data_IF_545685435928
#
_entry.id   IF_545685435928
#
_cell.length_a   1.000
_cell.length_b   1.000
_cell.length_c   1.000
_cell.angle_alpha   90.00
_cell.angle_beta   90.00
_cell.angle_gamma   90.00
#
_symmetry.space_group_name_H-M   'P 1'
#
loop_
_entity.id
_entity.type
_entity.pdbx_description
1 polymer ?
#
# COMPACT_ATOMS: atom_id res chain seq x y z
N UNK A 1 -7.85 -27.46 11.18
CA UNK A 1 -8.94 -26.36 11.14
C UNK A 1 -8.19 -25.33 9.93
N UNK A 2 -8.70 -24.83 9.12
CA UNK A 2 -8.53 -23.48 8.52
C UNK A 2 -9.27 -22.91 8.57
N UNK A 3 -8.35 -22.03 8.82
CA UNK A 3 -8.62 -20.27 9.27
C UNK A 3 -8.32 -19.09 8.25
N UNK A 4 -8.85 -17.75 8.40
CA UNK A 4 -8.39 -16.87 7.32
C UNK A 4 -7.77 -15.78 8.62
N UNK A 5 -6.28 -15.35 7.46
CA UNK A 5 -5.29 -14.77 7.61
C UNK A 5 -4.98 -13.50 7.38
N UNK A 6 -4.56 -12.45 7.57
CA UNK A 6 -4.53 -10.99 6.83
C UNK A 6 -2.88 -10.99 6.32
N UNK A 7 -2.87 -10.82 5.06
CA UNK A 7 -1.66 -10.57 4.22
C UNK A 7 -1.49 -9.42 3.62
N UNK A 8 -0.46 -8.53 3.82
CA UNK A 8 -0.56 -7.23 3.13
C UNK A 8 0.68 -6.87 2.94
N UNK A 9 1.45 -6.23 2.59
CA UNK A 9 2.72 -5.20 2.95
C UNK A 9 2.41 -4.41 4.46
N UNK A 10 3.82 -3.88 4.76
CA UNK A 10 4.20 -3.32 5.53
C UNK A 10 3.89 -1.88 6.12
N UNK A 11 3.58 -1.18 5.03
CA UNK A 11 2.93 0.37 4.84
C UNK A 11 1.85 0.49 4.44
N UNK A 12 0.21 0.85 5.05
CA UNK A 12 -0.58 1.57 4.35
C UNK A 12 -0.46 2.64 3.58
N UNK A 13 -0.73 2.18 1.87
CA UNK A 13 -0.68 4.26 1.16
C UNK A 13 -1.65 4.09 0.59
N UNK A 14 -1.86 5.31 0.51
CA UNK A 14 -2.77 6.36 -1.01
C UNK A 14 -2.33 5.48 -1.89
N UNK A 15 -3.19 5.51 -2.89
CA UNK A 15 -3.00 5.69 -4.10
C UNK A 15 -1.93 5.96 -4.69
N UNK A 16 -2.37 7.72 -4.63
CA UNK A 16 -1.25 8.74 -4.75
C UNK A 16 0.08 8.29 -4.68
N UNK A 17 0.18 8.09 -3.58
CA UNK A 17 1.97 7.40 -3.37
C UNK A 17 2.51 6.46 -3.87
N UNK A 18 1.56 5.39 -4.17
CA UNK A 18 1.65 4.34 -4.57
C UNK A 18 2.11 4.79 -6.63
N UNK A 19 0.91 5.60 -6.93
CA UNK A 19 1.61 6.46 -8.28
C UNK A 19 2.96 6.91 -8.24
N UNK A 20 3.65 7.52 -7.11
CA UNK A 20 4.80 8.23 -7.01
C UNK A 20 5.53 7.28 -7.32
N UNK A 21 5.99 6.50 -6.51
CA UNK A 21 6.52 5.32 -6.03
C UNK A 21 6.57 4.76 -7.43
N UNK A 22 5.39 4.30 -8.36
CA UNK A 22 5.96 3.52 -9.76
C UNK A 22 6.15 4.86 -10.79
N UNK A 23 6.20 6.16 -10.36
CA UNK A 23 6.60 7.32 -11.29
C UNK A 23 7.92 6.78 -11.05
N UNK A 24 8.34 7.41 -9.98
CA UNK A 24 10.31 7.15 -9.68
C UNK A 24 10.65 5.96 -10.21
N UNK A 25 10.27 5.23 -9.75
CA UNK A 25 10.53 3.62 -10.29
C UNK A 25 10.54 3.80 -11.85
N UNK A 26 9.78 4.49 -12.86
CA UNK A 26 9.71 4.30 -14.33
C UNK A 26 10.64 5.84 -14.94
N UNK A 27 11.22 6.36 -13.77
CA UNK A 27 11.44 7.69 -14.35
C UNK A 27 10.60 8.65 -14.74
N UNK A 28 9.53 8.80 -14.28
CA UNK A 28 8.22 10.18 -15.26
C UNK A 28 8.35 11.10 -13.85
N UNK A 29 7.75 11.67 -13.95
CA UNK A 29 7.80 12.99 -13.20
C UNK A 29 6.69 12.97 -12.23
N UNK A 30 6.93 12.62 -11.13
CA UNK A 30 5.69 12.90 -9.86
C UNK A 30 4.90 13.50 -10.26
N UNK A 31 5.21 14.88 -10.87
CA UNK A 31 3.93 16.36 -10.86
C UNK A 31 3.21 16.30 -11.63
N UNK A 32 3.36 15.05 -12.93
CA UNK A 32 2.65 15.04 -14.04
C UNK A 32 1.36 14.00 -13.47
N UNK A 33 1.40 13.29 -11.98
CA UNK A 33 0.45 12.65 -11.58
C UNK A 33 -0.27 13.42 -10.59
N UNK A 34 -2.17 13.00 -11.35
CA UNK A 34 -3.39 13.88 -10.58
C UNK A 34 -3.49 13.58 -9.05
N UNK A 35 -3.23 14.65 -8.60
CA UNK A 35 -3.47 15.18 -7.30
C UNK A 35 -5.10 15.18 -7.05
N UNK A 36 -5.94 14.03 -5.58
CA UNK A 36 -7.36 14.43 -5.46
C UNK A 36 -7.51 13.77 -4.03
N UNK A 37 -8.49 14.09 -4.11
CA UNK A 37 -9.70 13.45 -2.55
C UNK A 37 -10.02 12.28 -3.20
N UNK A 38 -9.96 11.18 -2.30
CA UNK A 38 -10.88 9.90 -2.37
C UNK A 38 -12.05 9.95 -2.62
N UNK A 39 -12.64 10.96 -1.61
CA UNK A 39 -14.33 11.60 -1.48
C UNK A 39 -14.83 12.16 -2.73
N UNK A 40 -13.94 12.59 -3.61
CA UNK A 40 -14.58 13.41 -4.89
C UNK A 40 -14.73 12.34 -5.86
N UNK A 41 -14.28 11.33 -5.46
CA UNK A 41 -14.51 10.03 -6.61
C UNK A 41 -15.92 9.07 -6.31
N UNK A 42 -16.49 8.59 -7.58
CA UNK A 42 -17.39 7.47 -7.72
C UNK A 42 -17.03 6.04 -7.80
N UNK A 43 -16.08 5.85 -7.01
CA UNK A 43 -15.20 4.54 -7.22
C UNK A 43 -15.44 4.17 -5.65
N UNK A 44 -16.55 2.91 -5.60
CA UNK A 44 -16.56 2.53 -4.56
C UNK A 44 -15.51 1.53 -3.66
N UNK A 45 -15.72 1.18 -2.45
CA UNK A 45 -14.52 1.11 -1.32
C UNK A 45 -14.72 1.85 -0.08
N UNK A 46 -13.44 1.03 0.58
CA UNK A 46 -13.14 1.68 1.98
C UNK A 46 -12.76 3.13 1.48
N UNK A 47 -12.40 4.19 2.35
CA UNK A 47 -11.28 5.14 2.02
C UNK A 47 -10.15 5.06 2.51
N UNK A 48 -10.01 4.46 3.89
CA UNK A 48 -8.87 4.05 4.71
C UNK A 48 -8.64 2.79 4.89
N UNK A 49 -8.11 1.72 4.54
CA UNK A 49 -8.01 0.06 4.61
C UNK A 49 -6.45 -0.07 5.21
N UNK A 50 -6.20 -0.39 6.62
CA UNK A 50 -5.46 -0.68 7.05
C UNK A 50 -5.41 -2.50 7.83
N UNK A 51 -4.35 -2.95 7.28
CA UNK A 51 -4.63 -4.49 7.48
C UNK A 51 -3.17 -4.43 8.58
N UNK A 52 -3.40 -5.06 9.35
CA UNK A 52 -2.58 -5.22 10.43
C UNK A 52 -2.11 -6.95 9.89
N UNK A 53 -0.22 -7.18 8.97
CA UNK A 53 -0.29 -8.57 8.84
C UNK A 53 0.99 -9.14 9.64
N UNK A 54 0.86 -8.54 10.97
CA UNK A 54 2.30 -9.07 11.87
C UNK A 54 2.03 -10.56 12.51
N UNK A 55 0.62 -10.88 12.98
CA UNK A 55 0.65 -11.89 13.35
C UNK A 55 1.31 -12.75 12.52
N UNK A 56 0.64 -13.11 11.13
CA UNK A 56 0.85 -13.70 10.08
C UNK A 56 2.60 -13.92 9.27
N UNK A 57 2.64 -12.56 9.25
CA UNK A 57 4.57 -12.53 9.48
C UNK A 57 5.46 -13.45 9.93
N UNK A 58 5.05 -13.28 11.76
CA UNK A 58 5.32 -14.07 12.68
C UNK A 58 5.39 -16.03 12.59
N UNK A 59 3.97 -16.29 11.74
CA UNK A 59 4.00 -17.64 11.43
C UNK A 59 4.40 -18.06 10.39
N UNK A 60 5.01 -16.83 8.81
CA UNK A 60 5.55 -16.99 8.15
C UNK A 60 6.81 -17.42 8.05
N UNK A 61 7.28 -18.44 7.28
CA UNK A 61 9.33 -18.89 7.52
C UNK A 61 9.58 -18.17 6.35
N UNK A 62 8.76 -17.64 5.06
CA UNK A 62 8.83 -16.81 4.39
C UNK A 62 9.18 -15.53 4.56
N UNK A 63 10.11 -14.27 3.75
CA UNK A 63 10.45 -13.33 4.09
C UNK A 63 9.31 -12.54 2.95
N UNK A 64 8.20 -11.68 3.23
CA UNK A 64 6.93 -11.25 3.15
C UNK A 64 8.07 -9.83 1.86
N UNK A 65 7.63 -9.91 0.80
CA UNK A 65 8.22 -8.77 0.01
C UNK A 65 7.24 -7.47 0.29
N UNK A 66 7.92 -6.21 0.14
CA UNK A 66 7.38 -5.20 0.46
C UNK A 66 7.65 -4.86 1.86
N UNK A 67 9.30 -4.57 1.64
CA UNK A 67 9.64 -3.66 3.06
C UNK A 67 8.89 -2.56 3.73
N UNK A 68 9.23 -2.04 5.06
CA UNK A 68 8.79 -0.45 5.35
C UNK A 68 9.62 0.14 4.54
N UNK A 69 8.84 1.19 3.82
CA UNK A 69 9.03 2.29 3.16
C UNK A 69 9.75 3.55 3.85
N UNK A 70 10.77 3.58 4.02
CA UNK A 70 11.66 4.87 4.92
C UNK A 70 11.76 5.84 3.85
N UNK A 71 10.90 6.98 4.44
CA UNK A 71 11.72 8.21 3.89
C UNK A 71 10.86 8.75 2.75
N UNK A 72 9.82 8.49 2.22
CA UNK A 72 8.40 9.23 1.67
C UNK A 72 7.51 9.46 1.84
N UNK A 73 7.15 10.53 2.99
CA UNK A 73 6.18 11.37 3.20
C UNK A 73 6.55 12.66 3.79
#
# INVERSE_FOLDING_TARGET
MAGVVRLAGADALSRYDLGVLIACRDGIAPSLLPAGRRADTQLRGGLDVRLDSGATQRQLDIRLRGEPLRGLV
#
